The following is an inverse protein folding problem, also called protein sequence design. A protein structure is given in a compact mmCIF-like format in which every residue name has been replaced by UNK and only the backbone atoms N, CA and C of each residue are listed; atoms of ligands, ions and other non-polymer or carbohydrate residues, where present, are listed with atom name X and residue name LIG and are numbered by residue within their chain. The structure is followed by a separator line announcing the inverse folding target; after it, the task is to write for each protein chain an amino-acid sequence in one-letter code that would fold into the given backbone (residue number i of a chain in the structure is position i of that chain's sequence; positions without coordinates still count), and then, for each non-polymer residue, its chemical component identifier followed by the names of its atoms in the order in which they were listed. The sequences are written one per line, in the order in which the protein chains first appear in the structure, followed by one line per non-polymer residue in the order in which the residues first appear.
data_IF_008695469538
#
_entry.id   IF_008695469538
#
_cell.length_a   1.000
_cell.length_b   1.000
_cell.length_c   1.000
_cell.angle_alpha   90.00
_cell.angle_beta   90.00
_cell.angle_gamma   90.00
#
_symmetry.space_group_name_H-M   'P 1'
#
loop_
_entity.id
_entity.type
_entity.pdbx_description
1 polymer ?
#
# COMPACT_ATOMS: atom_id res chain seq x y z
N UNK A 1 -2.77 10.15 -53.52
CA UNK A 1 -2.46 9.27 -52.19
C UNK A 1 -2.00 10.70 -51.03
N UNK A 2 -2.23 10.69 -49.66
CA UNK A 2 -1.70 11.55 -49.01
C UNK A 2 -0.13 11.40 -48.55
N UNK A 3 0.44 12.15 -48.31
CA UNK A 3 2.31 12.28 -48.24
C UNK A 3 2.38 11.09 -46.94
N UNK A 4 1.58 10.89 -45.71
CA UNK A 4 1.40 10.36 -44.76
C UNK A 4 1.16 8.88 -44.98
N UNK A 5 0.43 8.67 -45.63
CA UNK A 5 0.38 7.13 -46.34
C UNK A 5 1.44 6.70 -46.84
N UNK A 6 2.07 7.16 -47.81
CA UNK A 6 3.24 7.41 -48.82
C UNK A 6 4.30 7.02 -47.87
N UNK A 7 4.47 8.18 -46.95
CA UNK A 7 5.15 7.36 -45.76
C UNK A 7 5.56 6.68 -44.72
N UNK A 8 4.28 5.89 -44.86
CA UNK A 8 3.77 5.18 -43.65
C UNK A 8 4.26 3.84 -44.80
N UNK A 9 3.92 3.48 -45.84
CA UNK A 9 4.01 2.64 -46.62
C UNK A 9 5.65 2.29 -47.02
N UNK A 10 6.90 3.30 -46.79
CA UNK A 10 7.73 3.13 -47.51
C UNK A 10 8.31 2.91 -45.83
N UNK A 11 8.39 3.50 -45.13
CA UNK A 11 8.88 2.90 -43.37
C UNK A 11 8.39 1.84 -43.03
N UNK A 12 7.02 0.98 -43.45
CA UNK A 12 6.50 0.13 -42.90
C UNK A 12 5.93 0.21 -41.80
N UNK A 13 5.77 0.97 -41.20
CA UNK A 13 5.07 1.96 -40.66
C UNK A 13 3.71 2.22 -40.19
N UNK A 14 2.88 2.19 -39.11
CA UNK A 14 1.05 2.51 -39.12
C UNK A 14 1.73 4.03 -38.69
N UNK A 15 0.18 4.94 -40.17
CA UNK A 15 0.31 5.91 -40.19
C UNK A 15 0.67 6.79 -38.61
N UNK A 16 -0.04 6.67 -37.70
CA UNK A 16 -0.24 7.03 -36.65
C UNK A 16 1.02 7.27 -35.98
N UNK A 17 2.17 6.29 -35.96
CA UNK A 17 3.54 6.63 -35.55
C UNK A 17 4.17 7.22 -36.27
N UNK A 18 4.14 7.05 -37.75
CA UNK A 18 4.77 8.29 -38.77
C UNK A 18 4.32 9.69 -38.24
N UNK A 19 3.48 10.19 -38.35
CA UNK A 19 2.67 11.34 -37.56
C UNK A 19 3.49 11.79 -36.89
N UNK A 20 3.42 11.24 -35.55
CA UNK A 20 4.30 11.31 -34.04
C UNK A 20 5.79 11.56 -34.41
N UNK A 21 6.27 11.25 -35.23
CA UNK A 21 7.71 10.71 -35.87
C UNK A 21 7.79 12.28 -36.55
N UNK A 22 7.10 12.45 -37.21
CA UNK A 22 7.31 13.47 -38.17
C UNK A 22 7.29 14.89 -37.29
N UNK A 23 5.73 15.06 -36.28
CA UNK A 23 5.48 15.97 -35.44
C UNK A 23 7.12 16.25 -34.64
N UNK A 24 7.27 15.17 -33.71
CA UNK A 24 9.05 15.10 -33.49
C UNK A 24 10.11 16.04 -34.00
N UNK A 25 10.00 15.04 -35.02
CA UNK A 25 11.47 15.43 -35.73
C UNK A 25 11.33 17.50 -36.28
N UNK A 26 10.18 17.96 -36.43
CA UNK A 26 9.79 18.80 -36.99
C UNK A 26 10.22 19.92 -35.72
N UNK A 27 9.61 19.79 -34.79
CA UNK A 27 9.44 20.46 -33.43
C UNK A 27 11.52 20.60 -32.82
N UNK A 28 11.99 19.31 -33.46
CA UNK A 28 13.52 19.06 -33.24
C UNK A 28 14.48 19.63 -34.14
N UNK A 29 13.91 20.07 -35.54
CA UNK A 29 14.51 20.24 -36.60
C UNK A 29 14.25 22.19 -37.47
N UNK A 30 13.30 22.62 -37.12
CA UNK A 30 12.93 23.87 -37.24
C UNK A 30 12.04 23.88 -38.99
N UNK A 31 11.76 22.43 -39.61
CA UNK A 31 11.09 21.89 -40.90
C UNK A 31 9.99 21.86 -40.73
N UNK A 32 9.23 22.02 -41.52
CA UNK A 32 7.43 21.44 -41.29
C UNK A 32 7.42 19.90 -41.46
N UNK A 33 6.10 19.72 -40.72
CA UNK A 33 6.06 18.35 -41.02
C UNK A 33 5.72 18.23 -42.48
N UNK A 34 5.28 18.86 -43.27
CA UNK A 34 4.98 18.14 -44.49
C UNK A 34 6.43 18.16 -45.37
N UNK A 35 7.03 18.42 -45.19
CA UNK A 35 8.56 18.73 -45.34
C UNK A 35 9.22 17.28 -45.49
N UNK A 36 8.70 17.19 -44.16
CA UNK A 36 9.33 15.68 -43.37
C UNK A 36 8.93 14.34 -44.03
N UNK A 37 7.40 14.48 -43.94
CA UNK A 37 6.29 13.91 -44.66
C UNK A 37 6.89 13.43 -45.92
N UNK A 38 6.99 14.18 -47.08
CA UNK A 38 7.49 14.28 -48.42
C UNK A 38 9.00 13.94 -48.22
N UNK A 39 9.86 13.87 -47.56
CA UNK A 39 11.59 13.35 -47.61
C UNK A 39 11.24 12.18 -47.39
N UNK A 40 10.46 11.24 -46.71
CA UNK A 40 10.08 9.74 -46.00
C UNK A 40 8.83 9.01 -46.80
N UNK A 41 8.21 10.15 -48.09
CA UNK A 41 7.61 10.05 -49.22
C UNK A 41 7.95 8.91 -50.14
N UNK A 42 9.37 9.73 -50.43
CA UNK A 42 10.33 9.37 -51.45
C UNK A 42 11.15 10.76 -52.21
N UNK A 43 10.48 12.16 -51.70
CA UNK A 43 10.74 13.08 -52.24
C UNK A 43 12.47 13.81 -51.92
N UNK A 44 13.16 13.93 -53.16
CA UNK A 44 14.85 14.33 -53.10
C UNK A 44 14.43 15.44 -52.59
N UNK A 45 15.29 16.56 -52.21
CA UNK A 45 15.99 16.18 -50.93
C UNK A 45 16.15 17.48 -49.67
N UNK A 46 16.47 16.56 -48.47
CA UNK A 46 16.62 17.30 -47.74
C UNK A 46 17.48 18.53 -47.52
N UNK A 47 17.50 19.64 -47.54
CA UNK A 47 18.90 20.69 -47.37
C UNK A 47 19.74 19.97 -45.69
N UNK A 48 20.82 19.72 -46.15
CA UNK A 48 21.87 19.47 -45.21
C UNK A 48 21.43 20.33 -43.82
N UNK A 49 21.57 20.62 -42.69
CA UNK A 49 21.72 21.28 -41.34
C UNK A 49 23.51 21.85 -40.99
N UNK A 50 23.63 22.77 -41.68
CA UNK A 50 24.91 23.36 -41.11
C UNK A 50 25.33 23.50 -39.69
N UNK A 51 26.16 22.55 -39.60
CA UNK A 51 26.25 22.62 -38.02
C UNK A 51 27.76 23.79 -37.40
N UNK A 52 27.34 24.66 -36.70
CA UNK A 52 28.41 25.55 -36.61
C UNK A 52 28.12 25.84 -34.80
N UNK A 53 29.37 26.15 -34.27
CA UNK A 53 28.99 26.06 -32.53
C UNK A 53 28.77 27.37 -32.42
N UNK A 54 27.98 27.72 -31.00
CA UNK A 54 27.60 28.98 -30.72
C UNK A 54 28.24 28.74 -28.76
N UNK A 55 29.13 29.46 -28.76
CA UNK A 55 29.61 29.84 -27.24
C UNK A 55 29.36 30.75 -26.81
N UNK A 56 29.97 30.71 -25.63
CA UNK A 56 29.96 32.78 -25.00
C UNK A 56 28.63 33.31 -24.91
N UNK A 57 27.88 33.46 -23.74
CA UNK A 57 27.97 34.43 -22.93
C UNK A 57 27.83 36.23 -23.17
N UNK A 58 26.83 36.65 -22.75
CA UNK A 58 26.84 38.38 -22.52
C UNK A 58 25.98 38.18 -21.73
N UNK A 59 25.43 39.25 -20.82
CA UNK A 59 24.32 39.92 -20.58
C UNK A 59 24.28 41.31 -19.64
N UNK A 60 23.98 42.66 -19.48
CA UNK A 60 22.74 42.62 -19.53
C UNK A 60 22.33 43.72 -19.70
N UNK A 61 20.97 44.40 -19.79
CA UNK A 61 20.17 45.84 -19.35
C UNK A 61 20.40 46.81 -20.58
N UNK A 62 18.80 47.40 -19.88
CA UNK A 62 18.62 48.82 -19.91
C UNK A 62 16.89 48.69 -19.83
N UNK A 63 16.19 50.62 -19.25
CA UNK A 63 14.98 50.55 -18.71
C UNK A 63 14.61 52.09 -18.65
N UNK A 64 13.79 52.50 -18.52
CA UNK A 64 12.18 52.10 -19.09
C UNK A 64 11.99 53.55 -20.28
N UNK A 65 11.37 54.94 -20.15
CA UNK A 65 10.22 55.39 -19.28
C UNK A 65 9.30 55.68 -19.82
N UNK A 66 8.03 55.77 -18.85
CA UNK A 66 7.01 57.35 -18.93
C UNK A 66 6.72 57.83 -19.99
N UNK A 67 5.43 58.37 -20.02
CA UNK A 67 4.67 59.53 -19.38
C UNK A 67 2.76 59.49 -19.59
N UNK A 68 2.34 59.81 -18.62
CA UNK A 68 0.88 60.45 -18.12
C UNK A 68 -0.30 60.55 -19.38
N UNK A 69 -1.38 61.10 -18.35
CA UNK A 69 -2.76 61.53 -19.50
C UNK A 69 -3.17 62.90 -19.14
N UNK A 70 -4.03 63.65 -19.75
CA UNK A 70 -5.87 63.61 -19.08
C UNK A 70 -6.75 63.96 -19.58
N UNK A 71 -7.95 63.45 -18.81
CA UNK A 71 -9.19 64.26 -18.83
C UNK A 71 -10.32 64.69 -20.37
N UNK A 72 -11.33 64.91 -19.87
CA UNK A 72 -12.30 65.15 -20.84
C UNK A 72 -13.12 66.57 -20.32
N UNK A 73 -13.86 67.02 -21.05
CA UNK A 73 -15.49 67.00 -20.23
C UNK A 73 -16.67 67.13 -21.22
N UNK A 74 -18.20 66.57 -20.89
CA UNK A 74 -19.31 67.23 -21.23
C UNK A 74 -19.99 67.28 -22.95
N UNK A 75 -21.26 67.33 -23.15
CA UNK A 75 -22.54 67.53 -22.55
C UNK A 75 -23.86 66.94 -22.78
N UNK A 76 -24.67 66.56 -21.96
CA UNK A 76 -25.71 65.67 -21.97
C UNK A 76 -26.53 65.91 -22.97
N UNK A 77 -27.64 65.21 -22.92
CA UNK A 77 -29.26 65.12 -23.37
C UNK A 77 -30.02 63.56 -22.70
N UNK A 78 -31.35 64.04 -22.32
CA UNK A 78 -31.79 63.31 -21.06
C UNK A 78 -33.01 62.15 -21.96
N UNK A 79 -33.61 60.95 -21.44
CA UNK A 79 -34.88 60.72 -22.22
C UNK A 79 -35.01 59.50 -20.77
N UNK A 80 -36.24 59.49 -20.48
CA UNK A 80 -36.97 58.67 -19.08
C UNK A 80 -37.11 57.25 -19.36
N UNK A 81 -36.96 56.28 -18.36
CA UNK A 81 -37.42 55.02 -18.38
C UNK A 81 -38.67 54.59 -18.56
N UNK A 82 -39.42 53.68 -18.87
CA UNK A 82 -40.17 52.92 -18.22
C UNK A 82 -39.18 51.54 -18.38
N UNK A 83 -39.44 50.71 -17.42
CA UNK A 83 -39.00 49.06 -17.35
C UNK A 83 -38.88 48.20 -18.14
N UNK A 84 -37.89 47.75 -18.35
CA UNK A 84 -37.78 46.12 -18.71
C UNK A 84 -36.82 45.80 -17.82
N UNK A 85 -36.99 44.95 -16.79
CA UNK A 85 -36.10 43.49 -16.34
C UNK A 85 -34.50 43.25 -17.37
N UNK A 86 -33.94 43.91 -17.64
CA UNK A 86 -33.12 43.42 -18.35
C UNK A 86 -32.26 42.45 -17.04
N UNK A 87 -32.10 41.02 -17.49
CA UNK A 87 -31.23 39.96 -16.59
C UNK A 87 -29.87 40.66 -16.95
N UNK A 88 -29.53 40.42 -15.20
CA UNK A 88 -27.58 40.81 -15.64
C UNK A 88 -27.09 40.13 -16.59
N UNK A 89 -26.58 40.59 -17.50
CA UNK A 89 -25.63 39.61 -18.24
C UNK A 89 -24.78 39.13 -17.60
N UNK A 90 -24.85 37.60 -17.45
CA UNK A 90 -23.98 36.66 -16.82
C UNK A 90 -22.55 37.18 -16.98
N UNK A 91 -21.72 38.24 -16.71
CA UNK A 91 -20.36 37.80 -17.17
C UNK A 91 -19.83 36.46 -17.16
N UNK A 92 -19.67 35.90 -18.40
CA UNK A 92 -18.81 34.88 -18.45
C UNK A 92 -17.18 34.90 -18.07
N UNK A 93 -17.04 34.74 -16.39
CA UNK A 93 -16.09 34.69 -15.60
C UNK A 93 -15.47 33.53 -16.45
N UNK A 94 -14.54 33.76 -17.41
CA UNK A 94 -13.59 32.33 -18.18
C UNK A 94 -12.71 32.24 -16.94
N UNK A 95 -13.38 31.19 -16.18
CA UNK A 95 -12.78 30.66 -15.12
C UNK A 95 -11.02 29.99 -15.57
N UNK A 96 -10.13 30.76 -15.58
CA UNK A 96 -8.95 30.64 -15.67
C UNK A 96 -8.78 29.60 -14.73
N UNK A 97 -8.86 28.21 -14.99
CA UNK A 97 -8.45 27.39 -14.52
C UNK A 97 -7.27 27.30 -13.76
N UNK A 98 -6.99 27.62 -12.48
CA UNK A 98 -5.50 27.90 -11.85
C UNK A 98 -4.62 27.30 -12.31
N UNK A 99 -3.45 27.23 -12.99
CA UNK A 99 -2.91 26.59 -13.52
C UNK A 99 -1.76 25.66 -12.65
N UNK A 100 -2.45 24.50 -12.44
CA UNK A 100 -1.73 23.56 -11.51
C UNK A 100 0.16 23.33 -11.65
N UNK A 101 0.94 23.55 -10.70
CA UNK A 101 1.93 23.73 -11.35
C UNK A 101 2.45 21.82 -11.72
N UNK A 102 2.86 21.84 -13.01
CA UNK A 102 3.22 20.06 -13.00
C UNK A 102 3.59 18.93 -12.32
N UNK A 103 2.68 18.15 -12.47
CA UNK A 103 3.24 16.99 -11.95
C UNK A 103 4.72 16.39 -11.63
N UNK A 104 5.10 15.90 -10.27
CA UNK A 104 6.44 16.10 -10.35
C UNK A 104 6.50 14.41 -11.00
N UNK A 105 8.05 14.21 -11.25
CA UNK A 105 8.05 12.72 -11.34
C UNK A 105 8.23 11.61 -10.25
N UNK A 106 7.16 10.52 -10.46
CA UNK A 106 7.11 9.38 -9.67
C UNK A 106 7.81 9.10 -8.70
N UNK A 107 9.32 9.16 -8.77
CA UNK A 107 9.64 8.94 -7.61
C UNK A 107 10.52 9.94 -6.93
N UNK A 108 9.62 11.29 -7.15
CA UNK A 108 10.15 11.79 -6.53
C UNK A 108 9.08 12.03 -5.41
N UNK A 109 7.62 11.42 -5.75
CA UNK A 109 6.46 11.91 -5.35
C UNK A 109 6.60 10.56 -4.56
N UNK A 110 6.52 9.31 -4.58
CA UNK A 110 7.10 8.26 -3.94
C UNK A 110 7.95 8.34 -2.78
N UNK A 111 8.88 9.16 -2.78
CA UNK A 111 10.07 8.99 -2.07
C UNK A 111 9.34 9.99 -1.14
N UNK A 112 8.75 11.39 -1.15
CA UNK A 112 8.30 12.23 -0.69
C UNK A 112 7.16 12.09 0.65
N UNK A 113 6.00 11.24 -0.21
CA UNK A 113 5.09 10.53 0.11
C UNK A 113 5.47 9.31 1.45
N UNK A 114 6.57 8.74 0.98
CA UNK A 114 6.95 7.49 1.93
C UNK A 114 7.76 7.80 2.92
N UNK A 115 8.87 9.38 2.65
CA UNK A 115 9.24 9.78 3.88
C UNK A 115 7.87 10.79 5.21
N UNK A 116 6.64 11.07 4.83
CA UNK A 116 5.70 11.50 5.20
C UNK A 116 5.00 10.39 6.02
N UNK A 117 4.76 9.40 5.23
CA UNK A 117 4.30 7.71 5.70
C UNK A 117 4.92 7.15 6.55
N UNK A 118 6.45 7.38 6.46
CA UNK A 118 7.31 6.64 7.41
C UNK A 118 6.90 7.49 9.15
N UNK A 119 6.65 8.43 8.86
CA UNK A 119 6.65 9.41 10.24
C UNK A 119 5.37 9.43 10.87
N UNK A 120 4.22 9.50 9.69
CA UNK A 120 2.84 9.32 10.36
C UNK A 120 3.05 8.05 10.72
N UNK A 121 3.67 6.79 10.08
CA UNK A 121 3.45 5.17 10.10
C UNK A 121 4.09 5.20 11.95
N UNK A 122 5.27 5.90 12.18
CA UNK A 122 5.82 5.48 13.36
C UNK A 122 5.07 5.92 14.63
N UNK A 123 4.51 7.42 14.44
CA UNK A 123 3.35 7.60 15.67
C UNK A 123 2.24 7.54 15.78
N UNK A 124 1.55 6.52 14.17
CA UNK A 124 0.51 5.53 14.90
C UNK A 124 0.69 3.74 14.87
N UNK A 125 1.88 3.64 14.92
CA UNK A 125 2.06 2.70 15.79
C UNK A 125 1.95 3.02 16.90
N UNK A 126 2.91 3.77 17.74
CA UNK A 126 2.92 4.20 18.96
C UNK A 126 1.46 4.34 19.87
N UNK A 127 0.73 5.16 18.79
CA UNK A 127 -0.90 5.51 19.09
C UNK A 127 -1.40 3.99 19.12
N UNK A 128 -1.51 3.60 18.38
CA UNK A 128 -1.78 1.86 18.07
C UNK A 128 -1.61 0.94 18.94
N UNK A 129 -0.28 1.37 19.45
CA UNK A 129 -0.15 0.06 20.47
C UNK A 129 -0.51 0.53 22.04
N UNK A 130 -0.56 1.68 22.17
CA UNK A 130 -1.41 2.97 23.19
C UNK A 130 -2.72 1.98 23.23
N UNK A 131 -3.43 2.65 22.24
CA UNK A 131 -5.09 1.92 22.21
C UNK A 131 -5.48 1.36 21.78
N UNK A 132 -4.34 0.22 21.80
CA UNK A 132 -4.81 -1.63 21.54
C UNK A 132 -4.53 -2.31 22.99
N UNK A 133 -3.46 -1.53 24.12
CA UNK A 133 -3.09 -1.97 25.29
C UNK A 133 -4.32 -2.16 26.34
N UNK A 134 -5.36 -2.20 26.11
CA UNK A 134 -6.46 -2.80 26.61
C UNK A 134 -6.76 -3.96 26.29
N UNK A 135 -6.43 -4.21 25.26
CA UNK A 135 -7.04 -5.54 24.45
C UNK A 135 -5.59 -6.23 24.14
N UNK A 136 -4.35 -6.28 24.46
CA UNK A 136 -3.44 -6.55 24.14
C UNK A 136 -2.55 -6.90 25.40
N UNK A 137 -2.69 -6.45 26.45
CA UNK A 137 -1.95 -6.05 27.56
C UNK A 137 -2.34 -6.43 29.17
N UNK A 138 -3.60 -7.37 29.41
CA UNK A 138 -4.02 -7.48 30.53
C UNK A 138 -3.15 -7.83 31.52
N UNK A 139 -2.04 -8.81 31.38
CA UNK A 139 -1.28 -9.58 32.63
C UNK A 139 0.07 -8.95 32.73
N UNK A 140 0.21 -7.88 33.07
CA UNK A 140 1.89 -7.80 33.49
C UNK A 140 2.79 -8.48 34.05
N UNK A 141 4.02 -9.00 33.21
CA UNK A 141 4.74 -10.04 33.81
C UNK A 141 6.23 -9.55 33.65
N UNK A 142 7.36 -10.54 34.78
CA UNK A 142 8.70 -9.55 34.32
C UNK A 142 9.19 -11.03 33.89
N UNK A 143 10.12 -10.39 33.44
CA UNK A 143 11.36 -11.58 32.37
C UNK A 143 13.03 -11.50 33.45
N UNK A 144 13.46 -12.27 33.01
CA UNK A 144 14.42 -12.30 33.65
C UNK A 144 15.26 -13.56 35.47
N UNK A 145 16.02 -13.42 35.12
CA UNK A 145 16.54 -14.36 36.60
C UNK A 145 16.45 -12.94 37.74
N UNK A 146 17.08 -13.75 38.67
CA UNK A 146 17.33 -12.45 40.01
C UNK A 146 18.07 -11.75 39.64
N UNK A 147 17.86 -10.15 39.55
CA UNK A 147 18.85 -9.37 39.50
C UNK A 147 18.40 -8.43 38.39
N UNK A 148 18.15 -9.21 36.78
CA UNK A 148 17.64 -8.30 35.78
C UNK A 148 16.33 -8.20 35.45
N UNK A 149 15.29 -7.81 35.66
CA UNK A 149 14.05 -7.92 35.80
C UNK A 149 13.77 -6.78 34.73
N UNK A 150 13.37 -7.35 33.63
CA UNK A 150 13.43 -6.84 32.23
C UNK A 150 11.48 -6.55 31.87
N UNK A 151 11.15 -5.48 31.55
CA UNK A 151 9.21 -5.68 31.98
C UNK A 151 8.67 -6.37 30.93
N UNK A 152 7.90 -7.19 30.80
CA UNK A 152 7.10 -8.06 30.09
C UNK A 152 5.43 -8.36 30.22
N UNK A 153 5.16 -8.68 29.35
CA UNK A 153 3.32 -8.64 28.99
C UNK A 153 3.18 -10.21 28.60
N UNK A 154 2.23 -11.13 28.96
CA UNK A 154 1.53 -12.12 28.81
C UNK A 154 0.33 -12.12 28.03
N UNK A 155 0.67 -12.49 26.60
CA UNK A 155 -0.50 -12.18 25.24
C UNK A 155 -0.49 -13.73 24.52
N UNK A 156 -2.09 -13.95 24.38
CA UNK A 156 -2.16 -14.94 23.62
C UNK A 156 -1.98 -14.38 22.24
N UNK A 157 -1.17 -15.89 21.72
CA UNK A 157 -0.57 -15.29 20.07
C UNK A 157 -1.97 -15.13 18.86
N UNK A 158 -3.06 -15.79 18.96
CA UNK A 158 -4.09 -15.42 18.21
C UNK A 158 -4.79 -14.09 18.42
N UNK A 159 -4.28 -13.31 19.60
CA UNK A 159 -5.79 -12.52 19.71
C UNK A 159 -4.39 -11.36 19.83
N UNK A 160 -3.10 -11.74 20.32
CA UNK A 160 -1.98 -10.69 19.40
C UNK A 160 -2.08 -10.51 17.77
N UNK A 161 -2.37 -11.50 16.96
CA UNK A 161 -1.90 -11.28 15.62
C UNK A 161 -3.43 -10.66 14.81
N UNK A 162 -4.73 -10.79 15.76
CA UNK A 162 -6.17 -10.28 15.53
C UNK A 162 -6.22 -8.86 15.29
N UNK A 163 -5.78 -8.54 17.27
CA UNK A 163 -6.22 -7.25 17.43
C UNK A 163 -4.97 -6.60 16.33
N UNK A 164 -3.95 -6.35 16.00
CA UNK A 164 -2.29 -6.38 15.66
C UNK A 164 -3.48 -6.13 14.18
N UNK A 165 -3.89 -6.35 13.22
CA UNK A 165 -4.60 -6.99 11.98
C UNK A 165 -5.81 -6.01 11.63
N UNK A 166 -6.61 -5.68 13.45
CA UNK A 166 -7.64 -4.91 13.34
C UNK A 166 -7.38 -3.34 13.83
N UNK A 167 -6.40 -3.09 14.11
CA UNK A 167 -6.11 -1.99 13.98
C UNK A 167 -5.20 -1.16 13.17
N UNK A 168 -4.39 -2.18 12.54
CA UNK A 168 -3.55 -1.74 10.85
C UNK A 168 -4.87 -1.42 9.77
N UNK A 169 -6.03 -2.62 9.65
CA UNK A 169 -6.91 -1.54 9.54
C UNK A 169 -7.46 0.00 9.29
N UNK A 170 -7.31 0.53 10.21
CA UNK A 170 -7.70 1.58 10.65
C UNK A 170 -6.04 2.76 10.41
N UNK A 171 -5.13 2.03 10.79
CA UNK A 171 -3.53 2.74 10.61
C UNK A 171 -3.84 2.92 9.01
N UNK A 172 -4.03 1.84 8.30
CA UNK A 172 -3.81 1.87 6.29
C UNK A 172 -4.87 3.02 6.58
N UNK A 173 -6.29 2.84 6.49
CA UNK A 173 -6.68 4.04 5.93
C UNK A 173 -6.37 5.80 6.26
N UNK A 174 -6.14 5.75 7.34
CA UNK A 174 -5.55 7.05 7.91
C UNK A 174 -4.10 7.50 7.36
N UNK A 175 -3.03 6.49 7.14
CA UNK A 175 -1.65 6.58 6.18
C UNK A 175 -2.48 7.13 5.15
N UNK A 176 -3.29 6.64 4.28
CA UNK A 176 -3.77 6.55 2.78
C UNK A 176 -4.68 8.03 2.73
N UNK A 177 -5.31 8.65 3.73
CA UNK A 177 -5.69 9.77 3.81
C UNK A 177 -5.21 10.73 3.81
N UNK A 178 -3.79 10.78 5.26
CA UNK A 178 -2.97 11.54 5.41
C UNK A 178 -1.58 11.73 3.88
N UNK A 179 -1.32 10.40 3.72
CA UNK A 179 -0.33 10.66 2.77
C UNK A 179 -1.43 11.41 1.07
N UNK A 180 -2.66 11.16 0.97
CA UNK A 180 -3.02 12.32 -0.15
C UNK A 180 -3.10 13.29 0.39
N UNK A 181 -3.48 13.86 1.48
CA UNK A 181 -3.69 15.50 1.58
C UNK A 181 -2.62 16.03 1.77
N UNK A 182 -1.47 15.31 2.59
CA UNK A 182 0.01 16.25 2.56
C UNK A 182 0.49 16.13 1.12
N UNK A 183 0.74 15.48 -0.09
CA UNK A 183 1.25 15.60 -0.80
C UNK A 183 0.59 16.65 -1.52
N UNK A 184 -0.38 16.72 -1.37
CA UNK A 184 -1.14 18.25 -2.20
C UNK A 184 -0.98 19.48 -1.75
N UNK A 185 -0.91 19.34 -0.30
CA UNK A 185 -0.29 20.57 0.69
C UNK A 185 1.10 21.23 0.27
N UNK A 186 1.85 19.90 -0.14
CA UNK A 186 3.75 19.99 -0.29
C UNK A 186 3.95 20.56 -1.34
N UNK A 187 3.14 19.75 -2.65
CA UNK A 187 3.25 20.35 -3.96
C UNK A 187 2.07 20.32 -4.74
N UNK A 188 1.46 21.59 -5.28
CA UNK A 188 0.02 20.98 -5.42
C UNK A 188 -0.55 20.21 -6.75
N UNK A 189 0.38 20.33 -7.94
CA UNK A 189 0.63 19.49 -8.80
C UNK A 189 0.47 17.57 -8.70
N UNK A 190 0.80 17.52 -7.37
CA UNK A 190 0.90 16.05 -6.48
C UNK A 190 -0.47 15.94 -5.53
N UNK A 191 -1.20 17.16 -5.94
CA UNK A 191 -2.79 16.54 -5.21
C UNK A 191 -3.32 15.60 -6.24
N UNK A 192 -3.83 14.58 -5.69
CA UNK A 192 -4.88 13.28 -5.95
C UNK A 192 -6.18 13.34 -6.76
N UNK A 193 -6.53 12.92 -8.29
CA UNK A 193 -8.01 13.24 -7.94
C UNK A 193 -8.36 11.93 -7.78
N UNK A 194 -9.90 12.18 -7.95
CA UNK A 194 -10.51 11.13 -7.91
C UNK A 194 -11.13 11.20 -6.27
N UNK A 195 -11.96 10.44 -5.97
CA UNK A 195 -12.28 9.67 -4.56
C UNK A 195 -11.64 9.38 -4.00
N UNK A 196 -11.60 10.40 -2.31
CA UNK A 196 -10.71 10.17 -1.51
C UNK A 196 -11.16 8.61 -0.81
N UNK A 197 -13.00 8.02 -0.29
CA UNK A 197 -13.00 7.08 -0.41
C UNK A 197 -12.91 5.96 -0.93
N UNK A 198 -11.76 6.26 -1.84
CA UNK A 198 -11.32 4.46 -2.61
C UNK A 198 -10.11 4.74 -2.40
N UNK A 199 -9.08 5.40 -2.19
CA UNK A 199 -7.70 5.45 -1.54
C UNK A 199 -7.42 5.09 -0.22
N UNK A 200 -8.51 5.80 0.90
CA UNK A 200 -8.77 5.25 2.12
C UNK A 200 -9.10 3.55 2.43
N UNK A 201 -10.31 3.23 1.15
CA UNK A 201 -10.65 1.81 1.36
C UNK A 201 -9.13 1.45 0.80
N UNK A 202 -8.30 1.07 0.24
CA UNK A 202 -7.13 0.21 -0.43
C UNK A 202 -6.41 0.56 0.40
N UNK A 203 -5.93 1.87 1.09
CA UNK A 203 -5.00 1.90 2.22
C UNK A 203 -5.76 0.79 3.26
N UNK A 204 -6.92 1.04 3.82
CA UNK A 204 -7.36 0.20 4.94
C UNK A 204 -7.66 -1.40 4.51
N UNK A 205 -7.74 -2.05 3.57
CA UNK A 205 -7.60 -3.13 2.94
C UNK A 205 -5.70 -3.44 3.01
N UNK A 206 -4.88 -3.14 2.74
CA UNK A 206 -3.24 -3.54 2.81
C UNK A 206 -2.49 -3.28 4.22
N UNK A 207 -3.69 -2.31 4.70
CA UNK A 207 -3.47 -2.02 6.42
C UNK A 207 -4.17 -3.82 7.10
N UNK A 208 -5.02 -4.15 6.71
CA UNK A 208 -5.16 -5.55 7.14
C UNK A 208 -4.22 -6.74 7.03
N UNK A 209 -4.30 -6.58 5.55
CA UNK A 209 -3.36 -7.69 5.01
C UNK A 209 -1.57 -7.25 5.97
N UNK A 210 -1.13 -6.34 5.62
CA UNK A 210 0.10 -6.39 6.59
C UNK A 210 0.63 -6.43 7.65
N UNK A 211 -0.71 -6.00 8.37
CA UNK A 211 -0.97 -6.03 9.76
C UNK A 211 -1.49 -7.31 10.56
N UNK A 212 -1.78 -8.39 9.93
CA UNK A 212 -1.40 -9.85 9.69
C UNK A 212 -0.35 -10.55 9.95
N UNK A 213 0.82 -9.86 9.19
CA UNK A 213 2.09 -9.71 8.73
C UNK A 213 2.66 -9.55 10.23
N UNK A 214 2.21 -8.32 10.34
CA UNK A 214 3.28 -7.40 11.56
C UNK A 214 2.57 -8.27 13.17
N UNK A 215 1.42 -8.54 12.74
CA UNK A 215 1.09 -9.37 14.66
C UNK A 215 2.33 -10.36 14.54
N UNK A 216 2.36 -11.66 13.08
CA UNK A 216 3.17 -12.21 13.63
C UNK A 216 4.76 -12.38 13.39
N UNK A 217 4.82 -10.79 12.98
CA UNK A 217 6.71 -10.57 13.56
C UNK A 217 6.52 -10.35 14.91
N UNK A 218 5.81 -9.81 15.29
CA UNK A 218 5.21 -9.20 16.85
C UNK A 218 5.51 -10.17 17.52
N UNK A 219 5.05 -11.73 17.41
CA UNK A 219 4.63 -12.66 18.23
C UNK A 219 5.99 -13.39 17.84
N UNK A 220 6.99 -13.65 16.80
CA UNK A 220 8.19 -14.08 16.62
C UNK A 220 9.28 -13.16 17.54
N UNK A 221 9.00 -12.35 17.89
CA UNK A 221 10.06 -11.18 19.27
C UNK A 221 9.30 -11.74 20.75
N UNK A 222 8.84 -12.72 20.88
CA UNK A 222 7.75 -13.06 22.00
C UNK A 222 8.35 -14.40 22.69
N UNK A 223 8.73 -15.16 23.57
CA UNK A 223 9.27 -16.10 24.53
C UNK A 223 7.82 -16.54 24.75
N UNK A 224 8.04 -17.93 24.53
CA UNK A 224 6.84 -19.21 25.05
C UNK A 224 6.31 -19.19 26.62
N UNK A 225 5.52 -19.22 26.87
CA UNK A 225 5.09 -19.40 28.26
C UNK A 225 5.13 -21.28 28.71
N UNK A 226 6.14 -21.36 29.42
CA UNK A 226 6.31 -22.49 29.59
C UNK A 226 4.73 -23.47 30.56
N UNK A 227 4.47 -24.60 30.08
CA UNK A 227 3.32 -25.59 30.34
C UNK A 227 1.64 -24.18 29.68
N UNK A 228 2.21 -23.49 28.85
CA UNK A 228 0.60 -23.29 28.68
C UNK A 228 0.97 -22.38 27.04
N UNK A 229 -0.02 -23.52 26.35
CA UNK A 229 -0.08 -23.43 25.06
C UNK A 229 -0.67 -21.96 24.46
N UNK A 230 0.20 -21.55 23.10
CA UNK A 230 -0.34 -20.05 22.61
C UNK A 230 -0.22 -18.80 23.04
N UNK A 231 0.32 -19.04 24.74
CA UNK A 231 0.42 -17.92 25.66
C UNK A 231 2.50 -17.60 25.18
N UNK A 232 2.49 -16.42 24.90
CA UNK A 232 4.02 -15.52 24.61
C UNK A 232 3.96 -14.73 25.30
N UNK A 233 5.19 -13.87 26.31
CA UNK A 233 5.57 -13.28 27.15
C UNK A 233 6.52 -12.06 25.83
N UNK A 234 6.28 -10.95 25.52
CA UNK A 234 6.66 -9.50 25.35
C UNK A 234 7.21 -9.09 25.79
N UNK A 235 8.60 -8.91 25.99
CA UNK A 235 9.33 -7.61 26.26
C UNK A 235 8.89 -6.28 25.67
N UNK A 236 9.07 -5.78 26.93
CA UNK A 236 7.83 -3.98 26.55
C UNK A 236 9.18 -3.05 25.20
N UNK A 237 10.62 -3.05 26.21
CA UNK A 237 11.14 -2.25 25.38
C UNK A 237 11.36 -2.90 23.65
N UNK A 238 11.47 -4.10 23.56
CA UNK A 238 11.56 -4.97 22.09
C UNK A 238 10.34 -4.61 20.77
N UNK A 239 8.84 -4.51 21.92
CA UNK A 239 7.53 -4.42 21.21
C UNK A 239 7.75 -3.14 20.77
N UNK A 240 8.10 -2.18 21.60
CA UNK A 240 8.09 -0.31 21.74
C UNK A 240 9.02 -0.01 19.97
N UNK A 241 10.06 -1.03 20.47
CA UNK A 241 11.27 -0.68 18.93
C UNK A 241 10.27 -1.67 17.94
N UNK A 242 9.70 -2.78 17.94
CA UNK A 242 8.99 -3.24 16.26
C UNK A 242 8.09 -2.68 15.70
N UNK A 243 7.12 -2.10 16.95
CA UNK A 243 6.16 -1.20 16.63
C UNK A 243 6.67 0.21 16.02
N UNK A 244 7.81 0.79 16.73
CA UNK A 244 8.06 2.30 16.22
C UNK A 244 8.78 1.99 14.24
N UNK A 245 9.92 0.41 14.39
CA UNK A 245 9.91 0.35 13.14
C UNK A 245 9.33 -0.27 11.99
N UNK A 246 8.53 -0.79 12.48
CA UNK A 246 7.37 -1.56 12.02
C UNK A 246 6.52 -0.35 11.33
N UNK A 247 5.64 0.05 12.08
CA UNK A 247 5.12 1.55 11.73
C UNK A 247 5.93 2.10 10.72
N UNK A 248 6.86 2.38 10.75
CA UNK A 248 7.66 3.34 9.84
C UNK A 248 7.42 2.87 8.42
N UNK A 249 7.71 1.50 8.68
CA UNK A 249 8.45 0.50 6.97
C UNK A 249 6.36 0.37 6.17
N UNK A 250 5.61 0.23 7.49
CA UNK A 250 4.40 0.59 6.98
C UNK A 250 3.82 1.41 6.11
N UNK A 251 4.05 2.47 7.10
CA UNK A 251 3.49 3.73 7.03
C UNK A 251 3.93 4.36 5.57
N UNK A 252 5.53 4.16 5.12
CA UNK A 252 6.36 4.22 3.99
C UNK A 252 4.89 3.43 2.68
N UNK A 253 5.46 2.00 3.25
CA UNK A 253 4.90 1.09 1.71
C UNK A 253 3.41 1.77 1.77
N UNK A 254 2.23 2.26 2.68
CA UNK A 254 1.23 2.56 2.34
C UNK A 254 1.24 3.86 1.61
N UNK A 255 1.98 4.87 1.87
CA UNK A 255 1.81 6.35 1.07
C UNK A 255 2.36 5.69 0.10
N UNK A 256 3.75 5.31 -0.17
CA UNK A 256 4.31 5.04 -1.29
C UNK A 256 3.32 4.11 -2.30
N UNK A 257 2.79 3.14 -1.95
CA UNK A 257 1.00 2.60 -2.67
C UNK A 257 0.53 4.18 -3.08
N UNK A 258 -0.07 4.82 -2.49
CA UNK A 258 -1.54 5.45 -2.63
C UNK A 258 -0.46 6.53 -3.52
N UNK A 259 0.63 7.22 -3.76
CA UNK A 259 0.93 8.30 -4.61
C UNK A 259 1.25 7.42 -5.80
N UNK A 260 2.09 6.11 -6.09
CA UNK A 260 2.17 5.14 -7.41
C UNK A 260 0.86 5.39 -8.13
N UNK A 261 -0.12 4.76 -7.24
CA UNK A 261 -1.48 4.78 -8.06
C UNK A 261 -2.43 5.28 -8.29
N UNK A 262 -1.87 6.47 -7.61
CA UNK A 262 -2.69 8.06 -7.94
C UNK A 262 -2.72 8.85 -8.89
N UNK A 263 -3.75 9.25 -9.72
CA UNK A 263 -3.64 10.39 -10.42
C UNK A 263 -3.22 11.49 -10.41
N UNK A 264 -1.95 12.04 -10.36
CA UNK A 264 -1.76 13.52 -9.58
C UNK A 264 -2.60 14.91 -10.71
N UNK A 265 -2.43 15.70 -10.41
CA UNK A 265 -3.77 16.67 -10.90
C UNK A 265 -2.95 17.40 -12.13
N UNK A 266 -1.64 17.62 -11.46
CA UNK A 266 -0.94 18.70 -12.68
C UNK A 266 -0.14 17.83 -13.45
N UNK A 267 -0.99 16.75 -14.34
CA UNK A 267 -0.85 16.07 -15.53
C UNK A 267 -1.73 16.80 -16.63
N UNK A 268 -1.12 17.84 -17.64
CA UNK A 268 -1.72 18.03 -18.38
C UNK A 268 -3.17 17.39 -19.58
N UNK A 269 -3.74 18.05 -20.09
CA UNK A 269 -4.90 16.96 -20.40
C UNK A 269 -4.35 15.56 -21.41
N UNK A 270 -3.66 16.57 -22.41
CA UNK A 270 -3.06 15.69 -23.30
C UNK A 270 -2.05 14.39 -23.11
N UNK A 271 -1.68 14.08 -21.98
CA UNK A 271 -1.24 12.97 -21.29
C UNK A 271 -2.18 12.64 -20.25
N UNK A 272 -3.43 12.89 -19.60
CA UNK A 272 -3.77 12.55 -19.29
C UNK A 272 -4.51 11.00 -19.24
N UNK A 273 -5.30 11.08 -20.14
CA UNK A 273 -5.86 9.75 -20.88
C UNK A 273 -4.64 8.51 -20.92
N UNK A 274 -3.62 8.81 -21.37
CA UNK A 274 -2.37 7.38 -21.54
C UNK A 274 -2.14 7.10 -20.09
N UNK A 275 -1.65 8.65 -19.10
CA UNK A 275 -1.39 8.18 -17.84
C UNK A 275 -2.75 7.05 -16.81
N UNK A 276 -4.30 7.74 -17.17
CA UNK A 276 -5.08 7.33 -15.97
C UNK A 276 -5.24 5.50 -17.03
N UNK A 277 -4.82 5.52 -18.48
CA UNK A 277 -4.81 4.05 -18.81
C UNK A 277 -4.16 3.43 -18.23
N UNK A 278 -2.83 3.64 -18.26
CA UNK A 278 -1.65 2.59 -17.58
C UNK A 278 -1.85 2.98 -16.00
N UNK A 279 -2.56 3.70 -14.95
CA UNK A 279 -2.72 3.51 -13.90
C UNK A 279 -3.78 2.32 -13.56
N UNK A 280 -4.78 2.58 -14.36
CA UNK A 280 -5.95 1.69 -14.18
C UNK A 280 -5.65 0.16 -14.27
N UNK A 281 -4.22 0.02 -15.20
CA UNK A 281 -3.70 -1.19 -14.92
C UNK A 281 -3.30 -1.66 -14.00
N UNK A 282 -2.41 -0.19 -13.77
CA UNK A 282 -1.83 -1.07 -12.20
C UNK A 282 -2.58 -1.14 -11.19
N UNK A 283 -3.43 0.01 -10.90
CA UNK A 283 -4.71 -0.19 -10.01
C UNK A 283 -5.23 -1.68 -9.80
N UNK A 284 -5.81 -2.10 -11.22
CA UNK A 284 -5.86 -3.62 -11.47
C UNK A 284 -5.12 -4.47 -10.84
N UNK A 285 -3.84 -4.53 -10.88
CA UNK A 285 -3.19 -5.58 -11.19
C UNK A 285 -2.70 -5.66 -9.44
N UNK A 286 -2.93 -4.57 -8.97
CA UNK A 286 -2.93 -4.35 -7.06
C UNK A 286 -3.67 -4.82 -6.46
N UNK A 287 -4.95 -3.79 -7.02
CA UNK A 287 -6.35 -4.46 -5.38
C UNK A 287 -7.26 -5.54 -6.05
N UNK A 288 -6.89 -6.23 -7.39
CA UNK A 288 -7.73 -7.61 -7.65
C UNK A 288 -7.03 -8.35 -6.55
N UNK A 289 -5.56 -8.84 -6.65
CA UNK A 289 -5.29 -9.61 -5.95
C UNK A 289 -5.48 -9.11 -4.17
N UNK A 290 -5.52 -7.88 -3.81
CA UNK A 290 -5.38 -7.54 -2.29
C UNK A 290 -7.48 -7.76 -2.19
N UNK A 291 -7.96 -7.52 -3.01
CA UNK A 291 -9.24 -7.76 -2.70
C UNK A 291 -9.64 -9.54 -2.91
N UNK A 292 -9.09 -10.17 -3.61
CA UNK A 292 -8.57 -11.31 -3.35
C UNK A 292 -8.30 -12.26 -2.54
N UNK A 293 -7.24 -11.59 -1.42
CA UNK A 293 -7.08 -12.01 0.15
C UNK A 293 -8.08 -11.67 0.67
N UNK A 294 -8.34 -10.45 0.78
CA UNK A 294 -9.53 -9.67 1.58
C UNK A 294 -10.87 -11.01 1.68
N UNK A 295 -11.20 -11.10 0.57
CA UNK A 295 -12.41 -11.99 -0.20
C UNK A 295 -12.27 -13.45 0.88
N UNK A 296 -11.16 -14.15 0.33
CA UNK A 296 -10.83 -15.38 0.90
C UNK A 296 -10.67 -15.33 2.70
N UNK A 297 -10.19 -14.36 3.33
CA UNK A 297 -10.12 -14.07 4.60
C UNK A 297 -11.62 -14.31 5.34
N UNK A 298 -12.40 -13.57 4.98
CA UNK A 298 -13.58 -13.60 4.83
C UNK A 298 -14.39 -14.12 4.94
N UNK A 299 -14.60 -14.59 3.48
CA UNK A 299 -14.95 -16.33 3.58
C UNK A 299 -14.53 -18.10 3.53
N UNK A 300 -13.05 -18.14 4.30
CA UNK A 300 -12.53 -19.05 5.03
C UNK A 300 -11.90 -18.74 6.35
N UNK A 301 -11.83 -17.99 6.75
CA UNK A 301 -11.46 -17.93 8.48
C UNK A 301 -13.10 -17.91 8.81
N UNK A 302 -14.06 -17.74 8.85
CA UNK A 302 -15.73 -18.36 9.49
C UNK A 302 -15.92 -19.99 9.00
N UNK A 303 -15.34 -20.06 7.81
CA UNK A 303 -15.89 -21.63 7.17
C UNK A 303 -14.91 -22.24 7.90
N UNK A 304 -13.55 -22.35 7.99
CA UNK A 304 -12.33 -22.69 8.91
C UNK A 304 -12.97 -22.73 10.25
N UNK A 305 -13.54 -21.74 11.12
CA UNK A 305 -14.06 -22.16 12.90
C UNK A 305 -15.00 -23.06 13.10
N UNK A 306 -15.62 -22.54 11.64
CA UNK A 306 -17.02 -24.08 11.68
C UNK A 306 -16.43 -25.17 11.87
N UNK A 307 -15.64 -25.52 10.56
CA UNK A 307 -14.96 -26.83 10.26
C UNK A 307 -13.99 -27.13 11.50
N UNK A 308 -13.69 -26.81 12.21
CA UNK A 308 -12.63 -26.86 12.99
C UNK A 308 -13.40 -27.49 14.76
N UNK A 309 -14.30 -26.51 14.91
CA UNK A 309 -15.11 -26.50 15.92
C UNK A 309 -16.73 -27.74 15.63
N UNK A 310 -17.32 -28.07 14.24
CA UNK A 310 -17.17 -29.63 14.03
C UNK A 310 -16.60 -30.82 14.15
N UNK A 311 -16.12 -30.84 15.52
CA UNK A 311 -14.92 -32.23 15.23
C UNK A 311 -15.40 -33.55 14.88
N UNK A 312 -16.59 -33.70 14.01
CA UNK A 312 -17.67 -34.51 13.33
C UNK A 312 -17.16 -34.33 12.17
N UNK A 313 -16.83 -33.33 11.17
CA UNK A 313 -16.61 -32.97 10.37
C UNK A 313 -15.17 -32.71 9.67
N UNK A 314 -14.30 -32.49 10.99
CA UNK A 314 -12.93 -32.51 11.22
C UNK A 314 -12.19 -34.05 10.56
N UNK A 315 -12.19 -34.99 11.12
CA UNK A 315 -11.82 -36.36 10.89
C UNK A 315 -12.65 -36.98 9.59
N UNK A 316 -13.69 -36.91 9.11
CA UNK A 316 -14.18 -37.00 7.85
C UNK A 316 -13.80 -35.96 6.25
N UNK A 317 -13.53 -34.70 6.51
CA UNK A 317 -14.27 -33.73 5.72
C UNK A 317 -12.96 -33.22 5.35
N UNK A 318 -11.50 -33.51 6.21
CA UNK A 318 -10.39 -32.95 5.71
C UNK A 318 -9.71 -33.23 4.56
N UNK A 319 -10.17 -34.93 4.04
CA UNK A 319 -9.66 -35.52 2.66
C UNK A 319 -10.57 -34.77 1.38
N UNK A 320 -12.12 -34.31 2.09
CA UNK A 320 -13.04 -34.29 0.87
C UNK A 320 -12.64 -32.34 0.85
N UNK A 321 -12.12 -31.51 1.71
CA UNK A 321 -11.54 -30.25 1.67
C UNK A 321 -10.62 -30.40 0.66
N UNK A 322 -9.58 -31.12 0.98
CA UNK A 322 -8.49 -31.11 -0.05
C UNK A 322 -8.71 -31.76 -1.52
N UNK A 323 -9.71 -32.42 -2.00
CA UNK A 323 -10.37 -32.74 -3.10
C UNK A 323 -10.98 -31.69 -3.54
N UNK A 324 -12.09 -31.16 -2.94
CA UNK A 324 -12.40 -29.69 -3.47
C UNK A 324 -11.48 -28.66 -3.56
N UNK A 325 -10.66 -28.22 -2.66
CA UNK A 325 -9.44 -27.46 -3.09
C UNK A 325 -8.44 -28.09 -4.47
N UNK A 326 -8.15 -29.42 -4.57
CA UNK A 326 -7.19 -29.40 -5.44
C UNK A 326 -8.59 -29.50 -7.24
N UNK A 327 -9.58 -29.79 -6.85
CA UNK A 327 -10.04 -30.01 -8.37
C UNK A 327 -10.40 -28.22 -8.56
N UNK A 328 -10.87 -27.33 -7.73
CA UNK A 328 -10.79 -26.09 -7.75
C UNK A 328 -9.44 -25.19 -8.52
N UNK A 329 -8.23 -25.81 -8.05
CA UNK A 329 -7.11 -25.24 -8.52
C UNK A 329 -6.87 -25.77 -9.97
N UNK A 330 -7.47 -27.03 -10.41
CA UNK A 330 -7.25 -27.66 -11.27
C UNK A 330 -8.20 -27.05 -12.68
N UNK A 331 -9.50 -26.78 -11.86
CA UNK A 331 -10.17 -26.17 -12.53
C UNK A 331 -9.67 -24.57 -13.70
N UNK A 332 -9.25 -23.43 -12.43
CA UNK A 332 -8.82 -22.40 -12.65
C UNK A 332 -7.24 -22.47 -13.66
N UNK A 333 -6.47 -23.49 -12.94
CA UNK A 333 -5.37 -23.78 -14.12
C UNK A 333 -5.91 -24.24 -15.72
N UNK A 334 -6.74 -25.35 -15.38
CA UNK A 334 -7.39 -25.47 -17.11
C UNK A 334 -7.95 -24.46 -17.64
N UNK A 335 -8.91 -23.77 -16.70
CA UNK A 335 -9.05 -22.52 -17.65
C UNK A 335 -8.32 -21.00 -17.89
N UNK A 336 -7.45 -21.51 -17.33
CA UNK A 336 -5.83 -20.31 -17.71
C UNK A 336 -5.41 -20.77 -19.01
N UNK A 337 -5.10 -22.20 -18.82
CA UNK A 337 -4.41 -23.18 -20.11
C UNK A 337 -4.79 -23.07 -21.55
N UNK A 338 -6.49 -22.84 -21.60
CA UNK A 338 -7.43 -22.88 -22.72
C UNK A 338 -7.37 -21.26 -23.48
N UNK A 339 -6.27 -20.68 -23.48
CA UNK A 339 -5.74 -19.31 -24.02
C UNK A 339 -4.82 -19.69 -24.75
N UNK A 340 -4.69 -19.85 -26.18
CA UNK A 340 -3.56 -20.66 -27.08
C UNK A 340 -3.03 -18.74 -27.59
N UNK A 341 -1.70 -18.41 -27.68
CA UNK A 341 -1.11 -17.69 -28.17
C UNK A 341 -0.99 -15.95 -27.23
N UNK A 342 -1.11 -16.48 -25.64
CA UNK A 342 -0.56 -15.67 -24.72
C UNK A 342 0.81 -15.60 -24.55
N UNK A 343 0.98 -14.52 -24.86
CA UNK A 343 2.98 -14.35 -24.79
C UNK A 343 3.57 -13.98 -23.09
N UNK A 344 3.72 -15.18 -22.25
CA UNK A 344 4.14 -14.79 -20.83
C UNK A 344 5.10 -13.45 -20.96
N UNK A 345 5.22 -12.32 -20.09
CA UNK A 345 6.73 -11.52 -20.42
C UNK A 345 7.11 -12.18 -19.02
N UNK A 346 8.44 -11.85 -19.04
CA UNK A 346 9.40 -12.13 -17.78
C UNK A 346 8.49 -11.48 -16.16
N UNK A 347 7.65 -10.37 -16.82
CA UNK A 347 7.33 -9.94 -15.63
C UNK A 347 6.01 -10.97 -14.83
N UNK A 348 5.40 -11.17 -15.42
CA UNK A 348 4.25 -12.09 -15.16
C UNK A 348 5.20 -13.78 -14.89
N UNK A 349 5.87 -13.74 -15.23
CA UNK A 349 7.15 -15.23 -14.97
C UNK A 349 7.45 -15.14 -13.61
N UNK A 350 7.84 -13.63 -13.52
CA UNK A 350 8.90 -13.22 -12.11
C UNK A 350 7.19 -13.25 -10.86
N UNK A 351 6.36 -12.59 -11.36
CA UNK A 351 5.19 -12.61 -10.25
C UNK A 351 4.98 -13.56 -9.58
N UNK A 352 4.61 -14.37 -11.28
CA UNK A 352 3.99 -16.59 -10.65
C UNK A 352 5.07 -16.97 -10.06
N UNK A 353 6.54 -16.97 -9.85
CA UNK A 353 7.38 -17.37 -9.23
C UNK A 353 7.60 -16.12 -7.77
N UNK A 354 7.45 -15.35 -8.00
CA UNK A 354 7.69 -14.85 -6.52
C UNK A 354 6.40 -14.94 -5.82
N UNK A 355 4.88 -14.92 -6.29
CA UNK A 355 3.43 -15.73 -4.98
C UNK A 355 4.14 -17.16 -5.18
N UNK A 356 4.65 -18.19 -5.58
CA UNK A 356 5.16 -19.68 -5.34
C UNK A 356 5.75 -19.60 -4.34
N UNK A 357 6.95 -18.70 -4.65
CA UNK A 357 8.20 -18.28 -2.95
C UNK A 357 7.49 -17.78 -2.00
N UNK A 358 6.39 -17.20 -2.11
CA UNK A 358 6.22 -16.91 -0.54
C UNK A 358 4.88 -17.50 0.09
N UNK A 359 4.16 -18.51 -1.06
CA UNK A 359 3.45 -19.39 -0.26
C UNK A 359 4.45 -20.76 -0.13
N UNK A 360 5.73 -20.95 -0.64
CA UNK A 360 6.21 -22.19 0.36
C UNK A 360 7.20 -21.57 1.25
N UNK A 361 7.70 -20.09 1.44
CA UNK A 361 7.88 -19.88 2.45
C UNK A 361 6.86 -19.64 3.84
N UNK A 362 5.84 -19.17 3.33
CA UNK A 362 4.69 -19.50 4.49
C UNK A 362 4.70 -20.78 4.82
N UNK A 363 4.57 -21.91 4.35
CA UNK A 363 4.53 -23.39 4.13
C UNK A 363 5.65 -24.01 5.01
N UNK A 364 6.93 -23.49 4.81
CA UNK A 364 7.89 -24.06 5.28
C UNK A 364 8.17 -23.18 6.87
N UNK A 365 7.31 -21.79 7.36
CA UNK A 365 7.28 -21.48 8.26
C UNK A 365 6.48 -21.92 9.23
N UNK A 366 5.49 -22.31 9.00
CA UNK A 366 4.48 -23.62 9.46
C UNK A 366 4.68 -24.51 9.84
N UNK A 367 5.78 -25.58 8.73
CA UNK A 367 5.90 -26.65 9.99
C UNK A 367 7.11 -26.32 10.32
N UNK A 368 8.23 -25.44 10.40
CA UNK A 368 9.72 -24.89 11.52
C UNK A 368 7.90 -24.68 12.71
N UNK A 369 7.42 -23.85 12.86
CA UNK A 369 6.59 -23.50 13.89
C UNK A 369 5.06 -24.80 14.60
N UNK A 370 6.17 -25.90 14.32
CA UNK A 370 4.85 -27.51 14.35
C UNK A 370 5.83 -28.76 14.21
N UNK A 371 7.21 -28.26 14.66
CA UNK A 371 8.20 -29.36 14.73
C UNK A 371 8.12 -29.50 16.17
N UNK A 372 8.10 -30.68 17.04
CA UNK A 372 8.05 -30.79 18.29
C UNK A 372 9.24 -31.01 18.56
N UNK A 373 10.20 -30.15 18.96
CA UNK A 373 11.89 -30.40 19.84
C UNK A 373 11.81 -31.12 21.36
N UNK A 374 11.34 -32.41 21.10
CA UNK A 374 11.20 -33.15 22.15
C UNK A 374 11.85 -34.72 21.93
N UNK A 375 12.69 -35.01 22.10
CA UNK A 375 13.72 -36.32 22.06
C UNK A 375 15.24 -36.53 22.81
N UNK A 376 15.70 -36.16 23.93
CA UNK A 376 17.20 -36.78 24.14
C UNK A 376 16.94 -36.11 26.00
N UNK A 377 16.59 -36.84 26.96
CA UNK A 377 16.92 -36.92 28.13
C UNK A 377 16.02 -37.32 29.17
N UNK A 378 15.65 -38.90 29.18
CA UNK A 378 14.94 -39.80 29.92
C UNK A 378 15.97 -41.52 29.82
N UNK A 379 17.11 -41.27 30.62
CA UNK A 379 17.57 -42.36 30.62
C UNK A 379 18.57 -42.01 32.36
N UNK A 380 18.40 -41.31 33.18
CA UNK A 380 18.79 -41.13 34.23
C UNK A 380 17.89 -41.17 35.66
N UNK A 381 16.96 -41.47 36.35
CA UNK A 381 16.16 -41.28 37.59
C UNK A 381 15.21 -42.62 37.58
N UNK A 382 15.37 -43.90 37.33
CA UNK A 382 14.42 -45.01 37.45
C UNK A 382 14.74 -45.12 39.25
N UNK A 383 14.42 -44.01 40.15
CA UNK A 383 14.46 -43.89 41.54
C UNK A 383 13.79 -43.48 42.70
N UNK A 384 12.33 -42.00 42.74
CA UNK A 384 12.01 -41.80 43.58
C UNK A 384 10.39 -41.67 43.13
N UNK A 385 9.58 -42.77 43.93
CA UNK A 385 7.96 -42.57 43.90
C UNK A 385 7.34 -41.68 45.06
N UNK A 386 7.53 -40.67 45.30
CA UNK A 386 6.81 -39.32 45.93
C UNK A 386 5.21 -39.19 45.89
N UNK A 387 4.65 -39.83 47.00
CA UNK A 387 3.17 -39.94 46.92
C UNK A 387 2.53 -38.28 47.47
N UNK A 388 2.30 -37.38 46.32
CA UNK A 388 1.69 -36.36 47.08
C UNK A 388 0.04 -36.30 47.17
N UNK A 389 -0.32 -36.24 48.51
CA UNK A 389 -1.72 -36.47 48.63
C UNK A 389 -2.31 -35.07 49.09
N UNK A 390 -3.58 -34.90 48.65
CA UNK A 390 -4.20 -32.96 48.23
C UNK A 390 -5.37 -33.13 49.70
N UNK A 391 -4.75 -32.75 50.50
CA UNK A 391 -5.94 -32.51 51.58
C UNK A 391 -6.77 -31.53 51.47
N UNK A 392 -7.97 -31.66 50.87
CA UNK A 392 -8.68 -30.16 51.06
C UNK A 392 -9.34 -30.28 52.06
N UNK A 393 -9.09 -29.32 52.86
CA UNK A 393 -10.06 -28.96 54.50
C UNK A 393 -10.47 -27.76 53.96
N UNK A 394 -12.24 -27.93 53.91
CA UNK A 394 -12.78 -27.01 53.14
C UNK A 394 -13.96 -26.11 54.16
N UNK A 395 -13.56 -24.71 54.88
CA UNK A 395 -14.31 -24.47 56.13
C UNK A 395 -14.72 -23.41 55.35
N UNK A 396 -16.42 -22.75 55.12
CA UNK A 396 -16.58 -22.26 54.55
C UNK A 396 -17.35 -20.99 55.03
N UNK A 397 -16.69 -19.60 54.63
CA UNK A 397 -16.98 -18.42 54.99
C UNK A 397 -16.99 -17.41 53.96
N UNK A 398 -17.85 -16.69 53.64
CA UNK A 398 -18.13 -15.99 52.13
C UNK A 398 -17.54 -14.40 52.47
N UNK A 399 -16.05 -14.34 51.90
CA UNK A 399 -15.40 -12.62 51.87
C UNK A 399 -14.02 -12.70 52.07
N UNK A 400 -13.28 -13.84 51.96
CA UNK A 400 -11.83 -13.76 52.42
C UNK A 400 -11.14 -14.26 51.05
N UNK A 401 -9.91 -13.76 50.84
CA UNK A 401 -9.27 -13.74 49.36
C UNK A 401 -8.25 -15.04 49.63
N UNK A 402 -8.61 -15.64 49.06
CA UNK A 402 -7.67 -16.83 48.48
C UNK A 402 -6.26 -17.03 48.16
N UNK A 403 -5.53 -16.86 49.05
CA UNK A 403 -3.88 -16.86 49.15
C UNK A 403 -3.13 -18.14 49.17
N UNK A 404 -3.21 -18.97 47.88
CA UNK A 404 -2.40 -20.27 47.62
C UNK A 404 -1.27 -20.09 48.08
N UNK A 405 -0.33 -20.65 49.49
CA UNK A 405 0.48 -20.69 49.93
C UNK A 405 1.50 -22.04 49.64
N UNK A 406 2.61 -22.02 48.44
CA UNK A 406 3.36 -23.81 48.50
C UNK A 406 4.52 -23.60 49.00
N UNK A 407 3.95 -24.02 49.92
CA UNK A 407 5.54 -24.30 51.05
C UNK A 407 6.60 -25.72 50.50
N UNK A 408 7.01 -25.40 49.83
CA UNK A 408 7.79 -26.67 48.93
C UNK A 408 9.40 -27.22 50.35
N UNK A 409 8.94 -28.43 51.27
CA UNK A 409 9.72 -28.52 52.12
C UNK A 409 11.03 -29.66 52.09
N UNK A 410 11.99 -29.35 51.55
CA UNK A 410 12.80 -29.95 51.13
C UNK A 410 13.50 -30.27 52.90
N UNK A 411 14.15 -31.77 52.27
CA UNK A 411 14.25 -32.70 53.40
C UNK A 411 15.90 -32.83 53.00
N UNK A 412 17.09 -33.48 53.58
CA UNK A 412 18.39 -33.32 53.44
C UNK A 412 18.74 -34.37 52.56
#
# INVERSE_FOLDING_TARGET
MTDLAAAASALGAPEAIVRRSAEARAKASGISVDDILAAWAGGSSAPTATAEPAATESAPASTPPVTEAPAAPTIAAAVVVPAAPILPAVAVIEEEEPELPEAEPLGQRVRLAGRVGMVTGSILGILGLMAASPWLLPNASILGAEGDFSPAVIVDRGRLTLVTALFSLIFGAVVAALSRTVAGWVSPGNALVGRVGLTTAVGALLGLVLGFGAGAVLAAFGEEVEGVENLIQLPVVATIIVVLLGGALMGWLTAALVQAVGIPAGVGDHEAEEVATVQRRLTGAIAVPLAGVVALAVLVLPLAIVLIRSSHLSRAGAPILAIIASASILAVASLSASKPGMKISRGEFLATLSGIAVVLVIAMAVLLARSPVHEEEEVAEAGATTTTGVTTSGATTPGATTTVVVTTTASS
#
